data_IF_277508578103
#
_entry.id   IF_277508578103
#
_cell.length_a   1.000
_cell.length_b   1.000
_cell.length_c   1.000
_cell.angle_alpha   90.00
_cell.angle_beta   90.00
_cell.angle_gamma   90.00
#
_symmetry.space_group_name_H-M   'P 1'
#
loop_
_entity.id
_entity.type
_entity.pdbx_description
1 polymer ?
#
# COMPACT_ATOMS: atom_id res chain seq x y z
N UNK A 1 -18.95 23.55 -4.91
CA UNK A 1 -18.38 21.87 -5.58
C UNK A 1 -17.47 21.13 -4.82
N UNK A 2 -17.65 19.83 -5.11
CA UNK A 2 -17.61 19.14 -4.35
C UNK A 2 -15.55 18.66 -5.83
N UNK A 3 -14.66 18.23 -4.57
CA UNK A 3 -13.37 18.02 -5.62
C UNK A 3 -13.71 17.02 -6.65
N UNK A 4 -14.24 16.07 -5.67
CA UNK A 4 -14.50 14.92 -7.48
C UNK A 4 -15.30 15.51 -7.99
N UNK A 5 -15.86 16.47 -8.54
CA UNK A 5 -16.70 16.70 -9.46
C UNK A 5 -16.10 17.34 -10.50
N UNK A 6 -14.42 17.45 -10.25
CA UNK A 6 -13.63 18.24 -11.05
C UNK A 6 -13.25 16.96 -12.31
N UNK A 7 -13.53 15.95 -11.79
CA UNK A 7 -13.22 14.52 -12.92
C UNK A 7 -14.42 13.74 -13.17
N UNK A 8 -14.42 13.47 -14.70
CA UNK A 8 -15.13 12.73 -15.46
C UNK A 8 -15.71 11.39 -14.83
N UNK A 9 -14.95 11.23 -13.91
CA UNK A 9 -15.12 9.43 -13.31
C UNK A 9 -14.74 9.61 -12.21
N UNK A 10 -15.33 8.30 -11.36
CA UNK A 10 -15.20 8.07 -10.40
C UNK A 10 -12.95 7.02 -10.38
N UNK A 11 -13.22 6.68 -11.06
CA UNK A 11 -12.35 5.96 -11.95
C UNK A 11 -11.16 6.36 -12.00
N UNK A 12 -11.01 7.81 -12.44
CA UNK A 12 -10.40 8.84 -12.86
C UNK A 12 -10.14 9.51 -11.85
N UNK A 13 -10.64 10.22 -10.84
CA UNK A 13 -10.18 10.24 -9.68
C UNK A 13 -9.31 9.11 -8.27
N UNK A 14 -9.65 8.09 -8.50
CA UNK A 14 -9.01 7.01 -8.22
C UNK A 14 -7.29 7.27 -8.43
N UNK A 15 -7.26 7.08 -10.11
CA UNK A 15 -6.34 6.94 -10.84
C UNK A 15 -5.18 8.46 -10.23
N UNK A 16 -5.79 9.49 -10.40
CA UNK A 16 -5.43 10.85 -10.52
C UNK A 16 -4.70 10.36 -8.69
N UNK A 17 -5.58 10.43 -8.08
CA UNK A 17 -4.91 10.19 -6.45
C UNK A 17 -3.88 9.16 -6.34
N UNK A 18 -3.56 7.53 -7.11
CA UNK A 18 -2.31 6.97 -7.42
C UNK A 18 -1.35 7.66 -7.65
N UNK A 19 -1.34 8.62 -8.68
CA UNK A 19 -0.63 9.07 -9.28
C UNK A 19 0.19 10.33 -8.26
N UNK A 20 -0.89 10.92 -8.17
CA UNK A 20 -0.43 12.26 -6.58
C UNK A 20 0.10 11.52 -5.38
N UNK A 21 -0.34 10.05 -5.05
CA UNK A 21 -0.06 9.18 -4.20
C UNK A 21 1.78 9.15 -4.24
N UNK A 22 1.80 8.19 -5.42
CA UNK A 22 3.46 8.39 -6.50
C UNK A 22 4.07 9.30 -5.96
N UNK A 23 3.82 10.49 -6.59
CA UNK A 23 4.60 11.81 -6.62
C UNK A 23 5.04 12.08 -5.11
N UNK A 24 3.65 12.21 -3.76
CA UNK A 24 4.10 12.33 -2.60
C UNK A 24 5.12 11.13 -2.17
N UNK A 25 5.48 10.33 -2.07
CA UNK A 25 5.85 9.19 -1.58
C UNK A 25 7.12 9.38 -2.40
N UNK A 26 6.99 9.80 -3.27
CA UNK A 26 9.04 9.77 -4.12
C UNK A 26 9.50 11.29 -3.27
N UNK A 27 8.89 12.52 -3.45
CA UNK A 27 9.28 13.99 -2.54
C UNK A 27 9.63 13.10 -1.37
N UNK A 28 8.51 12.64 -0.41
CA UNK A 28 8.05 12.86 1.07
C UNK A 28 9.28 11.80 1.35
N UNK A 29 9.15 10.74 1.22
CA UNK A 29 9.89 9.54 1.87
C UNK A 29 11.32 9.03 1.55
N UNK A 30 11.98 9.43 2.54
CA UNK A 30 13.04 8.57 1.66
C UNK A 30 13.91 7.13 1.29
N UNK A 31 14.42 6.90 0.69
CA UNK A 31 14.40 6.02 0.13
C UNK A 31 15.07 4.69 1.16
N UNK A 32 15.34 4.81 2.18
CA UNK A 32 16.07 4.06 3.44
C UNK A 32 14.65 3.78 4.20
N UNK A 33 13.58 4.57 4.01
CA UNK A 33 12.30 3.87 4.43
C UNK A 33 11.26 3.30 3.80
N UNK A 34 11.64 2.83 2.90
CA UNK A 34 10.38 1.95 2.03
C UNK A 34 10.47 0.65 2.31
N UNK A 35 11.31 0.19 2.88
CA UNK A 35 10.92 -1.39 3.54
C UNK A 35 9.99 -1.41 4.73
N UNK A 36 10.53 0.20 5.78
CA UNK A 36 9.27 0.45 6.64
C UNK A 36 7.93 0.56 6.02
N UNK A 37 7.77 1.43 4.84
CA UNK A 37 6.49 1.86 3.90
C UNK A 37 5.89 0.28 4.13
N UNK A 38 6.61 -0.87 3.00
CA UNK A 38 6.45 -1.86 3.04
C UNK A 38 5.57 -2.63 4.08
N UNK A 39 6.56 -2.86 4.88
CA UNK A 39 5.59 -3.68 6.33
C UNK A 39 5.13 -3.33 6.92
N UNK A 40 4.72 -1.69 7.78
CA UNK A 40 3.34 -0.78 7.87
C UNK A 40 1.86 -1.30 7.01
N UNK A 41 2.49 -1.67 6.21
CA UNK A 41 1.11 -1.75 5.10
C UNK A 41 0.69 -3.34 5.42
N UNK A 42 1.99 -4.36 5.03
CA UNK A 42 1.46 -5.60 5.70
C UNK A 42 1.14 -5.74 7.09
N UNK A 43 1.43 -5.09 7.51
CA UNK A 43 1.19 -5.22 8.98
C UNK A 43 0.07 -4.71 9.56
N UNK A 44 -0.48 -3.40 8.83
CA UNK A 44 -1.59 -3.06 8.77
C UNK A 44 -3.03 -3.82 8.36
N UNK A 45 -2.34 -4.51 7.43
CA UNK A 45 -3.49 -5.37 6.70
C UNK A 45 -3.72 -6.39 7.43
N UNK A 46 -2.59 -7.31 7.81
CA UNK A 46 -2.69 -8.28 8.52
C UNK A 46 -3.63 -7.51 10.02
N UNK A 47 -2.93 -6.55 10.77
CA UNK A 47 -4.34 -6.41 12.30
C UNK A 47 -5.55 -6.11 11.99
N UNK A 48 -5.72 -5.60 10.53
CA UNK A 48 -7.39 -5.33 10.31
C UNK A 48 -8.18 -6.47 9.60
N UNK A 49 -7.30 -7.55 9.59
CA UNK A 49 -8.12 -8.69 8.73
C UNK A 49 -8.56 -10.06 10.07
N UNK A 50 -7.31 -9.81 10.99
CA UNK A 50 -6.80 -10.74 11.90
C UNK A 50 -7.59 -10.64 13.34
N UNK A 51 -7.02 -9.26 13.56
CA UNK A 51 -7.67 -9.18 14.65
C UNK A 51 -9.21 -8.82 15.19
N UNK A 52 -10.06 -8.44 14.16
CA UNK A 52 -11.54 -8.13 14.23
C UNK A 52 -11.85 -10.39 14.67
N UNK A 53 -11.21 -11.20 14.06
CA UNK A 53 -11.89 -12.28 14.44
C UNK A 53 -11.33 -13.14 15.39
N UNK A 54 -10.64 -12.56 16.31
CA UNK A 54 -11.09 -12.68 17.80
C UNK A 54 -12.34 -12.07 18.79
N UNK A 55 -12.83 -10.99 17.90
CA UNK A 55 -13.59 -10.25 18.36
C UNK A 55 -15.13 -10.21 17.68
N UNK A 56 -16.66 -11.35 17.52
CA UNK A 56 -17.48 -11.20 16.36
C UNK A 56 -18.09 -9.19 16.58
N UNK A 57 -18.02 -8.53 18.12
CA UNK A 57 -18.59 -7.65 17.78
C UNK A 57 -18.07 -6.56 16.70
N UNK A 58 -16.35 -6.23 17.44
CA UNK A 58 -15.69 -5.63 15.85
C UNK A 58 -15.74 -5.64 14.69
N UNK A 59 -15.55 -7.31 14.20
CA UNK A 59 -15.66 -8.06 13.11
C UNK A 59 -17.38 -7.38 12.23
N UNK A 60 -18.30 -7.46 12.63
CA UNK A 60 -19.33 -7.28 12.82
C UNK A 60 -19.38 -6.17 12.43
N UNK A 61 -18.92 -4.77 13.17
CA UNK A 61 -19.24 -3.46 13.36
C UNK A 61 -17.98 -2.85 11.94
N UNK A 62 -17.26 -3.07 11.73
CA UNK A 62 -16.03 -3.10 10.47
C UNK A 62 -17.20 -3.59 9.51
N UNK A 63 -17.46 -4.59 8.89
CA UNK A 63 -18.85 -5.08 8.20
C UNK A 63 -19.48 -4.02 7.71
N UNK A 64 -20.16 -3.30 8.71
CA UNK A 64 -21.48 -2.52 8.41
C UNK A 64 -20.71 -1.35 8.23
N UNK A 65 -19.61 -0.50 8.33
CA UNK A 65 -19.03 0.66 8.12
C UNK A 65 -17.40 0.30 7.09
N UNK A 66 -17.47 0.09 5.96
CA UNK A 66 -16.25 -0.19 5.14
C UNK A 66 -15.71 1.02 4.97
N UNK A 67 -16.11 2.14 4.93
CA UNK A 67 -15.01 3.72 5.00
C UNK A 67 -14.60 3.55 6.08
N UNK A 68 -15.13 3.36 7.21
CA UNK A 68 -14.32 3.52 8.37
C UNK A 68 -12.99 2.53 8.76
N UNK A 69 -13.62 1.34 8.13
CA UNK A 69 -12.18 0.15 7.65
C UNK A 69 -11.00 0.82 7.03
N UNK A 70 -11.81 1.68 6.01
CA UNK A 70 -10.49 1.79 5.16
C UNK A 70 -9.63 2.91 5.68
N UNK A 71 -10.57 4.07 6.53
CA UNK A 71 -9.50 4.68 7.97
C UNK A 71 -8.69 4.15 8.29
N UNK A 72 -9.47 2.81 9.23
CA UNK A 72 -8.71 2.92 10.09
C UNK A 72 -7.45 1.85 9.54
N UNK A 73 -7.31 1.76 8.39
CA UNK A 73 -6.24 0.83 7.67
C UNK A 73 -5.68 1.55 7.10
N UNK A 74 -5.87 2.95 6.86
CA UNK A 74 -4.48 3.97 6.91
C UNK A 74 -4.33 5.04 7.68
N UNK A 75 -4.67 4.98 9.06
CA UNK A 75 -4.34 5.55 10.37
C UNK A 75 -3.42 4.07 10.66
N UNK A 76 -3.21 3.06 10.73
CA UNK A 76 -3.03 2.20 11.17
C UNK A 76 -1.49 1.99 10.21
N UNK A 77 -1.29 2.25 9.47
CA UNK A 77 -0.03 2.46 8.26
C UNK A 77 0.80 3.31 8.50
N UNK A 78 0.19 4.53 8.73
CA UNK A 78 0.77 5.90 9.48
C UNK A 78 1.28 5.76 10.96
N UNK A 79 0.91 4.89 11.90
CA UNK A 79 1.03 4.95 13.05
C UNK A 79 2.12 3.61 12.77
N UNK A 80 1.89 2.74 12.27
CA UNK A 80 3.02 2.01 12.09
C UNK A 80 4.59 2.42 11.32
N UNK A 81 4.51 3.25 10.56
CA UNK A 81 5.23 3.50 10.07
C UNK A 81 5.85 4.31 10.74
N UNK A 82 5.27 5.44 11.44
CA UNK A 82 5.97 6.13 12.49
C UNK A 82 6.76 5.05 13.21
N UNK A 83 5.89 4.23 13.98
CA UNK A 83 6.83 3.40 15.49
C UNK A 83 8.06 2.43 14.80
N UNK A 84 7.76 1.97 13.42
CA UNK A 84 8.69 1.06 12.65
C UNK A 84 9.79 2.53 12.41
N UNK A 85 10.06 3.65 12.27
CA UNK A 85 10.75 4.27 11.97
C UNK A 85 11.58 4.81 12.94
N UNK A 86 10.82 4.25 14.40
CA UNK A 86 12.27 4.71 15.27
C UNK A 86 12.29 3.46 15.97
N UNK A 87 12.27 2.84 15.25
CA UNK A 87 12.82 0.96 15.60
C UNK A 87 14.12 0.45 15.62
N UNK A 88 14.33 -0.71 15.60
CA UNK A 88 15.53 -1.03 15.06
C UNK A 88 15.05 -1.95 13.46
N UNK A 89 14.16 -1.76 13.49
CA UNK A 89 13.54 -1.83 11.91
C UNK A 89 14.36 -0.70 10.71
N UNK A 90 14.41 0.86 11.03
CA UNK A 90 15.00 1.59 10.46
C UNK A 90 16.40 1.36 10.02
N UNK A 91 17.46 0.47 11.27
CA UNK A 91 18.38 -0.11 10.83
C UNK A 91 18.99 -0.96 9.48
N UNK A 92 17.86 -2.09 9.54
CA UNK A 92 17.60 -2.95 8.76
C UNK A 92 17.35 -2.67 7.31
N UNK A 93 16.33 -1.32 7.76
CA UNK A 93 15.73 -1.05 6.12
C UNK A 93 16.72 0.37 5.70
N UNK A 94 17.62 0.47 5.91
CA UNK A 94 18.82 1.83 5.17
C UNK A 94 19.67 0.76 4.37
N UNK A 95 19.33 -0.90 4.79
CA UNK A 95 20.66 -1.75 4.06
C UNK A 95 19.46 -2.91 3.16
N UNK A 96 18.76 -2.29 3.07
CA UNK A 96 17.66 -2.89 2.19
C UNK A 96 16.93 -2.08 1.09
N UNK A 97 17.94 -1.13 0.96
CA UNK A 97 16.66 0.26 0.43
C UNK A 97 17.48 0.09 -1.29
N UNK A 98 17.02 0.90 -2.22
CA UNK A 98 17.21 0.59 -3.52
C UNK A 98 18.67 1.93 -3.79
N UNK A 99 19.45 1.25 -4.81
CA UNK A 99 20.76 2.05 -4.74
C UNK A 99 19.98 2.80 -6.35
N UNK A 100 19.40 2.73 -7.00
CA UNK A 100 19.21 3.50 -8.21
C UNK A 100 17.89 4.09 -8.04
N UNK A 101 17.99 5.15 -8.87
CA UNK A 101 16.43 6.05 -8.77
C UNK A 101 15.26 5.42 -9.59
N UNK A 102 15.65 4.51 -10.49
CA UNK A 102 14.18 3.81 -11.36
C UNK A 102 13.82 2.49 -10.82
N UNK A 103 14.90 1.81 -9.46
CA UNK A 103 14.21 0.52 -9.09
C UNK A 103 14.15 1.25 -7.87
N UNK A 104 13.95 2.29 -7.03
CA UNK A 104 13.48 3.35 -6.21
C UNK A 104 11.46 3.55 -6.65
N UNK A 105 11.75 3.90 -7.74
CA UNK A 105 10.44 4.71 -8.19
C UNK A 105 9.67 3.19 -8.24
N UNK A 106 10.47 2.41 -9.10
CA UNK A 106 9.53 0.90 -8.77
C UNK A 106 9.11 0.45 -7.74
N UNK A 107 9.65 0.46 -6.95
CA UNK A 107 9.27 0.10 -5.50
C UNK A 107 8.62 1.07 -4.53
N UNK A 108 8.66 2.19 -4.96
CA UNK A 108 7.46 3.27 -4.37
C UNK A 108 5.98 3.00 -5.37
N UNK A 109 6.11 2.70 -6.29
CA UNK A 109 4.75 2.34 -7.46
C UNK A 109 4.20 1.28 -6.80
N UNK A 110 4.53 0.09 -6.56
CA UNK A 110 4.58 -1.35 -6.31
C UNK A 110 4.10 -0.87 -4.54
N UNK A 111 4.40 -0.17 -3.61
CA UNK A 111 4.48 0.38 -1.94
C UNK A 111 2.90 1.02 -2.26
N UNK A 112 2.46 1.93 -3.07
CA UNK A 112 1.17 2.71 -3.01
C UNK A 112 0.46 2.25 -4.20
N UNK A 113 0.38 0.73 -4.68
CA UNK A 113 -0.28 0.33 -5.49
C UNK A 113 -1.02 -0.81 -4.13
N UNK A 114 0.34 -1.39 -3.78
CA UNK A 114 -0.74 -2.20 -2.93
C UNK A 114 -1.32 -1.46 -1.61
N UNK A 115 -0.59 -0.21 -1.37
CA UNK A 115 -1.58 0.15 -0.38
C UNK A 115 -2.97 0.62 -0.68
N UNK A 116 -3.54 1.00 -2.06
CA UNK A 116 -4.28 1.72 -2.91
C UNK A 116 -5.19 0.36 -3.25
N UNK A 117 -4.84 -1.05 -3.65
CA UNK A 117 -5.55 -2.25 -3.35
C UNK A 117 -6.09 -2.46 -2.39
N UNK A 118 -5.36 -2.50 -1.21
CA UNK A 118 -6.11 -3.01 0.08
C UNK A 118 -6.94 -1.59 0.35
N UNK A 119 -6.83 -0.37 0.34
CA UNK A 119 -7.83 0.26 0.21
C UNK A 119 -9.13 0.29 -0.26
N UNK A 120 -8.86 0.17 -1.80
CA UNK A 120 -10.38 -0.90 -2.66
C UNK A 120 -11.08 -1.81 -2.12
N UNK A 121 -10.24 -2.70 -1.94
CA UNK A 121 -10.68 -4.08 -1.66
C UNK A 121 -11.27 -3.73 0.13
N UNK A 122 -11.61 -2.88 0.39
CA UNK A 122 -12.66 -2.77 1.87
C UNK A 122 -13.99 -2.37 1.11
N UNK A 123 -13.88 -1.00 0.20
CA UNK A 123 -14.72 -0.80 -0.19
C UNK A 123 -16.22 -1.47 -0.42
N UNK A 124 -17.49 -0.78 -0.62
CA UNK A 124 -18.87 -2.01 -0.76
C UNK A 124 -18.62 -2.39 -1.89
N UNK A 125 -19.54 -3.35 -2.41
CA UNK A 125 -19.59 -3.41 -3.68
C UNK A 125 -20.16 -2.63 -4.69
N UNK A 126 -20.96 -1.88 -4.05
CA UNK A 126 -21.90 -0.47 -4.64
C UNK A 126 -20.91 0.35 -5.50
N UNK A 127 -19.59 0.76 -4.60
CA UNK A 127 -19.09 1.56 -5.27
C UNK A 127 -17.85 1.08 -5.87
N UNK A 128 -17.91 0.08 -5.73
CA UNK A 128 -16.63 -0.71 -6.66
C UNK A 128 -17.27 -1.03 -8.21
N UNK A 129 -17.90 -0.94 -8.66
CA UNK A 129 -19.06 -1.01 -9.76
C UNK A 129 -18.70 0.27 -10.53
N UNK A 130 -18.49 1.57 -9.59
CA UNK A 130 -18.18 2.65 -10.06
C UNK A 130 -17.29 3.13 -10.37
N UNK A 131 -15.97 2.43 -10.13
CA UNK A 131 -14.34 2.63 -10.81
C UNK A 131 -14.18 2.46 -12.28
N UNK A 132 -14.65 1.60 -13.17
CA UNK A 132 -14.38 1.39 -14.58
C UNK A 132 -13.29 0.52 -14.43
N UNK A 133 -13.44 -0.21 -16.21
CA UNK A 133 -13.04 -1.21 -16.44
C UNK A 133 -11.24 -0.99 -15.96
N UNK A 134 -10.46 0.10 -15.87
CA UNK A 134 -9.64 0.47 -15.94
C UNK A 134 -8.55 0.16 -14.48
N UNK A 135 -9.49 0.52 -13.46
CA UNK A 135 -9.20 0.87 -12.44
C UNK A 135 -9.38 -1.14 -11.29
N UNK A 136 -10.59 -1.17 -12.40
CA UNK A 136 -10.75 -2.91 -11.52
C UNK A 136 -9.73 -3.68 -12.23
N UNK A 137 -9.33 -3.30 -13.25
CA UNK A 137 -7.88 -4.69 -14.04
C UNK A 137 -6.94 -4.04 -13.43
N UNK A 138 -6.40 -2.62 -12.69
CA UNK A 138 -5.23 -2.57 -12.52
C UNK A 138 -5.16 -3.11 -10.83
N UNK A 139 -6.27 -2.89 -10.22
CA UNK A 139 -6.01 -3.02 -8.56
C UNK A 139 -6.92 -3.88 -8.18
N UNK A 140 -8.33 -3.95 -8.47
CA UNK A 140 -9.00 -5.17 -8.06
C UNK A 140 -9.53 -6.57 -8.72
N UNK A 141 -8.70 -6.51 -9.62
CA UNK A 141 -8.91 -8.32 -10.31
C UNK A 141 -8.11 -9.18 -9.61
N UNK A 142 -8.15 -10.39 -9.65
CA UNK A 142 -7.27 -11.00 -8.59
C UNK A 142 -6.03 -11.45 -8.62
N UNK A 143 -5.58 -11.18 -10.02
CA UNK A 143 -4.35 -11.14 -10.97
C UNK A 143 -3.31 -9.91 -10.19
N UNK A 144 -3.95 -8.67 -10.56
CA UNK A 144 -3.30 -7.20 -9.96
C UNK A 144 -3.53 -7.61 -8.26
N UNK A 145 -4.73 -8.15 -7.79
CA UNK A 145 -4.37 -7.81 -6.39
C UNK A 145 -3.09 -8.75 -5.78
N UNK A 146 -2.77 -9.97 -6.75
CA UNK A 146 -1.39 -10.84 -6.24
C UNK A 146 -0.20 -10.15 -6.82
N UNK A 147 -0.71 -9.42 -8.20
CA UNK A 147 0.89 -8.76 -8.67
C UNK A 147 1.48 -7.35 -7.24
N UNK A 148 0.28 -6.79 -6.79
CA UNK A 148 0.66 -5.98 -5.80
C UNK A 148 1.39 -6.20 -3.99
N UNK A 149 0.51 -7.92 -4.42
CA UNK A 149 0.63 -8.15 -3.05
C UNK A 149 2.14 -8.86 -3.14
N UNK A 150 2.84 -9.65 -4.31
CA UNK A 150 4.09 -10.20 -4.22
C UNK A 150 5.31 -9.05 -4.65
N UNK A 151 4.99 -7.80 -5.67
CA UNK A 151 5.86 -7.10 -6.12
C UNK A 151 6.93 -6.69 -4.89
N UNK A 152 6.33 -5.95 -4.16
CA UNK A 152 7.22 -5.19 -3.14
C UNK A 152 7.82 -6.07 -2.03
N UNK A 153 7.11 -7.08 -2.06
CA UNK A 153 8.04 -8.44 -0.91
C UNK A 153 9.27 -8.66 -1.91
N UNK A 154 8.88 -9.01 -3.55
CA UNK A 154 10.44 -9.65 -4.03
C UNK A 154 11.41 -8.42 -4.09
N UNK A 155 10.96 -7.04 -4.49
CA UNK A 155 12.05 -6.22 -4.35
C UNK A 155 12.84 -5.91 -3.00
N UNK A 156 12.03 -6.24 -1.58
CA UNK A 156 12.42 -6.10 -1.00
C UNK A 156 13.67 -6.71 -0.46
N UNK A 157 13.10 -8.11 -1.01
CA UNK A 157 14.10 -9.38 -0.94
C UNK A 157 15.58 -9.08 -1.81
N UNK A 158 14.98 -8.85 -2.95
CA UNK A 158 16.18 -8.57 -4.22
C UNK A 158 17.24 -7.79 -3.65
N UNK A 159 17.09 -6.41 -2.71
CA UNK A 159 17.56 -5.22 -2.59
C UNK A 159 18.23 -5.82 -0.92
N UNK A 160 17.83 -6.98 -0.01
CA UNK A 160 18.20 -7.36 0.72
C UNK A 160 19.79 -8.24 0.14
N UNK A 161 19.84 -8.79 -1.06
CA UNK A 161 20.51 -10.58 -1.17
C UNK A 161 21.28 -9.07 -2.24
N UNK A 162 21.35 -8.37 -2.48
CA UNK A 162 22.20 -7.61 -3.37
C UNK A 162 23.56 -7.16 -2.79
N UNK A 163 24.56 -7.29 -2.73
CA UNK A 163 25.39 -7.30 -2.37
C UNK A 163 26.25 -5.80 -3.47
N UNK A 164 27.43 -5.42 -3.08
CA UNK A 164 28.16 -4.15 -3.81
C UNK A 164 28.63 -4.78 -4.74
N UNK A 165 28.82 -6.09 -4.82
CA UNK A 165 29.48 -7.24 -6.24
C UNK A 165 28.67 -7.93 -6.72
N UNK A 166 27.22 -8.13 -6.59
CA UNK A 166 26.35 -9.19 -7.19
C UNK A 166 25.39 -9.89 -6.07
N UNK A 167 24.43 -10.62 -7.20
CA UNK A 167 23.90 -11.47 -6.18
C UNK A 167 24.36 -12.46 -5.14
N UNK A 168 24.30 -12.61 -3.89
CA UNK A 168 24.73 -13.23 -3.27
C UNK A 168 24.48 -15.28 -3.55
N UNK A 169 26.46 -15.65 -4.18
CA UNK A 169 26.35 -16.67 -4.16
C UNK A 169 25.52 -17.79 -3.10
#
# INVERSE_FOLDING_TARGET
>A
MSFISLFPTLGAFVLFLYIIAVLLHLFFIKKEKLFISLISVYTAFLLLVIVPIFSPTILNWLSIHPYIRAGVFAILCIVLFIILSFSNFNWFSKKTSPTKFITSLIYRKAIVGLFFTTILYFFPETLKVKFGNVVYWLFMNLIAMIIWFIIPLFLAFAYRFKTRRGWIE
#
